data_IF_447730122128
#
_entry.id   IF_447730122128
#
_cell.length_a   1.000
_cell.length_b   1.000
_cell.length_c   1.000
_cell.angle_alpha   90.00
_cell.angle_beta   90.00
_cell.angle_gamma   90.00
#
_symmetry.space_group_name_H-M   'P 1'
#
loop_
_entity.id
_entity.type
_entity.pdbx_description
1 polymer ?
#
# COMPACT_ATOMS: atom_id res chain seq x y z
N UNK A 1 27.64 -26.92 -14.83
CA UNK A 1 26.56 -27.28 -15.77
C UNK A 1 25.34 -25.66 -15.45
N UNK A 2 25.26 -25.28 -16.71
CA UNK A 2 24.65 -23.76 -16.36
C UNK A 2 23.11 -23.62 -16.32
N UNK A 3 22.41 -23.43 -15.19
CA UNK A 3 21.22 -22.94 -14.85
C UNK A 3 20.72 -22.24 -15.24
N UNK A 4 19.90 -22.21 -16.37
CA UNK A 4 19.14 -21.15 -17.10
C UNK A 4 18.19 -20.54 -16.44
N UNK A 5 18.27 -19.59 -15.64
CA UNK A 5 17.21 -18.53 -15.11
C UNK A 5 16.56 -18.39 -15.92
N UNK A 6 14.92 -18.58 -15.76
CA UNK A 6 13.99 -18.80 -16.85
C UNK A 6 13.75 -17.10 -16.47
N UNK A 7 14.17 -16.25 -17.06
CA UNK A 7 14.02 -14.81 -17.27
C UNK A 7 11.90 -14.74 -17.98
N UNK A 8 11.32 -14.53 -16.90
CA UNK A 8 9.84 -14.22 -17.50
C UNK A 8 10.34 -12.96 -18.07
N UNK A 9 10.09 -13.23 -19.36
CA UNK A 9 9.83 -12.47 -20.49
C UNK A 9 8.16 -11.96 -20.19
N UNK A 10 8.16 -10.01 -19.90
CA UNK A 10 7.03 -9.71 -19.56
C UNK A 10 6.53 -9.92 -20.85
N UNK A 11 5.51 -10.91 -20.93
CA UNK A 11 4.86 -10.60 -22.31
C UNK A 11 4.33 -9.22 -22.76
N UNK A 12 4.77 -8.73 -23.62
CA UNK A 12 4.03 -7.01 -24.56
C UNK A 12 2.39 -7.22 -24.45
N UNK A 13 2.01 -6.24 -24.02
CA UNK A 13 0.34 -6.36 -23.93
C UNK A 13 0.16 -5.72 -24.96
N UNK A 14 -0.71 -6.10 -26.04
CA UNK A 14 -0.94 -4.55 -26.99
C UNK A 14 -2.44 -4.54 -26.70
N UNK A 15 -3.11 -3.48 -27.36
CA UNK A 15 -4.24 -2.56 -27.38
C UNK A 15 -5.61 -4.03 -28.20
N UNK A 16 -6.07 -4.58 -27.87
CA UNK A 16 -7.39 -5.55 -28.63
C UNK A 16 -7.99 -4.70 -29.82
N UNK A 17 -7.76 -2.93 -30.21
CA UNK A 17 -8.77 -2.42 -30.98
C UNK A 17 -8.12 -3.21 -32.10
N UNK A 18 -8.58 -3.13 -33.28
CA UNK A 18 -8.81 -3.07 -34.29
C UNK A 18 -7.72 -2.12 -34.80
N UNK A 19 -6.89 -2.53 -35.55
CA UNK A 19 -5.71 -0.96 -36.31
C UNK A 19 -5.24 0.12 -35.17
N UNK A 20 -5.40 -0.46 -33.90
CA UNK A 20 -4.51 0.11 -32.54
C UNK A 20 -2.86 -0.46 -32.34
N UNK A 21 -1.73 0.22 -32.36
CA UNK A 21 -0.42 0.00 -31.73
C UNK A 21 0.13 -0.20 -30.85
N UNK A 22 -0.89 0.65 -29.51
CA UNK A 22 -0.68 0.92 -28.29
C UNK A 22 -0.09 -0.12 -27.52
N UNK A 23 0.71 -0.36 -26.82
CA UNK A 23 1.32 -1.59 -25.82
C UNK A 23 1.83 -0.67 -24.98
N UNK A 24 2.18 -1.92 -23.75
CA UNK A 24 1.86 -2.11 -22.45
C UNK A 24 3.95 -1.61 -22.51
N UNK A 25 4.18 -0.55 -21.94
CA UNK A 25 5.76 -0.37 -21.23
C UNK A 25 6.98 -1.37 -21.40
N UNK A 26 7.57 -1.48 -21.71
CA UNK A 26 8.83 -2.02 -22.08
C UNK A 26 10.21 -1.42 -21.16
N UNK A 27 11.14 -1.84 -19.98
CA UNK A 27 11.97 -1.59 -19.67
C UNK A 27 12.47 -0.69 -20.46
N UNK A 28 13.04 -0.98 -21.68
CA UNK A 28 13.92 -0.71 -22.81
C UNK A 28 13.65 0.17 -23.59
N UNK A 29 12.46 0.95 -23.97
CA UNK A 29 12.21 2.15 -24.67
C UNK A 29 11.14 2.98 -24.55
N UNK A 30 11.22 4.30 -24.83
CA UNK A 30 10.98 5.26 -24.29
C UNK A 30 9.41 6.28 -25.72
N UNK A 31 9.68 5.64 -26.93
CA UNK A 31 9.09 6.13 -28.15
C UNK A 31 7.91 5.93 -28.15
N UNK A 32 6.58 5.29 -27.50
CA UNK A 32 5.39 5.23 -27.83
C UNK A 32 4.32 5.63 -27.11
N UNK A 33 3.17 6.31 -27.96
CA UNK A 33 2.23 7.33 -27.32
C UNK A 33 2.12 6.53 -25.96
N UNK A 34 2.15 6.87 -24.28
CA UNK A 34 2.28 6.02 -23.74
C UNK A 34 0.75 5.93 -23.13
N UNK A 35 -0.02 5.25 -23.65
CA UNK A 35 -1.85 5.15 -22.55
C UNK A 35 -1.58 4.20 -21.77
N UNK A 36 -2.54 4.09 -20.46
CA UNK A 36 -2.90 3.49 -20.01
C UNK A 36 -3.44 2.17 -20.68
N UNK A 37 -3.10 1.12 -20.23
CA UNK A 37 -3.84 -0.60 -20.99
C UNK A 37 -5.02 -0.98 -20.14
N UNK A 38 -6.14 -0.86 -20.03
CA UNK A 38 -6.80 -1.12 -19.52
C UNK A 38 -7.99 -2.61 -19.58
N UNK A 39 -7.91 -3.18 -18.68
CA UNK A 39 -8.89 -5.46 -18.78
C UNK A 39 -10.44 -5.06 -19.37
N UNK A 40 -10.21 -5.80 -19.84
CA UNK A 40 -11.65 -6.03 -20.64
C UNK A 40 -12.72 -6.60 -19.42
N UNK A 41 -13.96 -5.85 -19.19
CA UNK A 41 -14.60 -5.59 -18.25
C UNK A 41 -15.40 -6.84 -17.80
N UNK A 42 -14.97 -7.37 -16.66
CA UNK A 42 -15.94 -8.71 -16.22
C UNK A 42 -17.20 -8.60 -16.20
N UNK A 43 -18.39 -10.17 -16.03
CA UNK A 43 -19.21 -9.82 -15.79
C UNK A 43 -19.24 -10.19 -14.27
N UNK A 44 -20.07 -9.46 -13.89
CA UNK A 44 -20.39 -9.45 -11.86
C UNK A 44 -20.87 -10.10 -11.63
N UNK A 45 -20.70 -11.56 -10.97
CA UNK A 45 -21.88 -12.29 -10.79
C UNK A 45 -22.40 -12.66 -9.18
N UNK A 46 -21.58 -12.23 -8.13
CA UNK A 46 -21.72 -12.23 -6.89
C UNK A 46 -22.20 -10.99 -6.30
N UNK A 47 -23.44 -10.18 -6.96
CA UNK A 47 -24.29 -8.79 -6.63
C UNK A 47 -25.84 -9.46 -6.88
N UNK A 48 -26.26 -8.33 -7.16
CA UNK A 48 -27.81 -8.41 -7.31
C UNK A 48 -27.61 -8.42 -9.21
N UNK A 49 -29.27 -9.23 -9.40
CA UNK A 49 -29.48 -8.83 -10.89
C UNK A 49 -29.23 -7.78 -11.82
N UNK A 50 -29.80 -6.77 -11.02
CA UNK A 50 -29.21 -5.51 -11.58
C UNK A 50 -27.52 -4.97 -12.00
N UNK A 51 -26.90 -5.38 -10.79
CA UNK A 51 -25.89 -5.43 -11.58
C UNK A 51 -24.80 -6.67 -12.74
N UNK A 52 -25.66 -7.78 -12.47
CA UNK A 52 -25.26 -8.70 -13.25
C UNK A 52 -25.75 -8.26 -15.13
N UNK A 53 -26.87 -7.81 -14.58
CA UNK A 53 -27.19 -7.33 -16.60
C UNK A 53 -26.40 -5.91 -16.44
N UNK A 54 -26.16 -5.09 -16.07
CA UNK A 54 -25.22 -3.93 -16.60
C UNK A 54 -23.64 -4.30 -16.60
N UNK A 55 -23.38 -5.02 -16.00
CA UNK A 55 -22.28 -5.54 -15.99
C UNK A 55 -22.18 -6.44 -17.80
N UNK A 56 -23.16 -7.02 -18.00
CA UNK A 56 -22.83 -7.70 -19.13
C UNK A 56 -23.16 -6.96 -20.61
N UNK A 57 -24.04 -5.95 -20.25
CA UNK A 57 -24.39 -4.88 -21.03
C UNK A 57 -22.92 -3.97 -21.69
N UNK A 58 -22.24 -3.57 -20.28
CA UNK A 58 -20.90 -3.24 -20.39
C UNK A 58 -20.14 -4.20 -21.07
N UNK A 59 -20.11 -5.42 -20.97
CA UNK A 59 -18.68 -6.08 -21.55
C UNK A 59 -19.26 -6.31 -22.61
N UNK A 60 -20.95 -6.90 -23.44
CA UNK A 60 -21.16 -6.55 -24.86
C UNK A 60 -20.28 -5.43 -25.68
N UNK A 61 -21.01 -4.17 -25.26
CA UNK A 61 -20.82 -2.71 -25.69
C UNK A 61 -18.96 -2.50 -26.18
N UNK A 62 -18.52 -3.39 -24.80
CA UNK A 62 -16.67 -3.43 -25.10
C UNK A 62 -16.10 -4.06 -26.38
N UNK A 63 -16.95 -5.43 -26.40
CA UNK A 63 -17.16 -6.09 -27.56
C UNK A 63 -17.25 -5.71 -29.04
N UNK A 64 -18.47 -4.92 -29.00
CA UNK A 64 -18.85 -4.70 -29.76
C UNK A 64 -18.01 -3.69 -30.78
N UNK A 65 -17.12 -2.67 -29.97
CA UNK A 65 -16.57 -1.69 -30.38
C UNK A 65 -15.08 -2.08 -30.25
N UNK A 66 -14.56 -3.08 -30.02
CA UNK A 66 -13.30 -3.80 -30.32
C UNK A 66 -13.73 -4.07 -31.64
N UNK A 67 -14.54 -4.44 -32.18
CA UNK A 67 -15.20 -5.36 -33.32
C UNK A 67 -13.56 -6.05 -33.84
N UNK A 68 -13.61 -7.44 -33.11
CA UNK A 68 -12.60 -8.25 -33.80
C UNK A 68 -13.38 -9.79 -33.48
N UNK A 69 -13.20 -10.50 -34.66
CA UNK A 69 -14.21 -11.94 -34.46
C UNK A 69 -12.91 -12.81 -33.86
N UNK A 70 -11.51 -12.52 -33.68
CA UNK A 70 -10.94 -13.69 -33.42
C UNK A 70 -10.27 -13.34 -32.11
N UNK A 71 -11.25 -12.64 -31.62
CA UNK A 71 -10.44 -12.35 -30.03
C UNK A 71 -11.66 -13.35 -29.10
N UNK A 72 -10.71 -13.96 -28.42
CA UNK A 72 -11.84 -14.76 -27.01
C UNK A 72 -11.59 -13.70 -25.96
N UNK A 73 -12.56 -13.73 -25.47
CA UNK A 73 -12.86 -12.40 -24.31
C UNK A 73 -12.43 -13.06 -23.14
N UNK A 74 -12.95 -14.32 -23.03
CA UNK A 74 -12.22 -15.27 -21.57
C UNK A 74 -10.95 -15.96 -21.47
N UNK A 75 -9.81 -15.09 -22.30
CA UNK A 75 -8.39 -14.92 -21.74
C UNK A 75 -7.92 -14.44 -20.94
N UNK A 76 -8.44 -13.59 -20.42
CA UNK A 76 -8.12 -12.38 -19.40
C UNK A 76 -6.79 -11.59 -19.81
N UNK A 77 -6.10 -11.30 -20.74
CA UNK A 77 -5.14 -10.90 -21.23
C UNK A 77 -5.72 -9.97 -22.01
N UNK A 78 -6.87 -9.67 -22.79
CA UNK A 78 -7.57 -8.56 -23.23
C UNK A 78 -7.10 -7.02 -22.91
N UNK A 79 -6.49 -6.33 -23.64
CA UNK A 79 -6.32 -4.81 -22.88
C UNK A 79 -6.83 -4.07 -24.18
N UNK A 80 -7.45 -2.96 -23.70
CA UNK A 80 -7.41 -1.56 -24.40
C UNK A 80 -6.84 -0.68 -24.08
N UNK A 81 -6.72 0.27 -24.70
CA UNK A 81 -5.67 1.62 -24.54
C UNK A 81 -6.30 2.77 -24.22
N UNK A 82 -6.03 3.86 -22.85
CA UNK A 82 -6.13 4.60 -23.26
C UNK A 82 -6.98 5.80 -24.43
N UNK A 83 -6.21 5.81 -25.16
CA UNK A 83 -6.75 6.68 -26.44
C UNK A 83 -7.96 6.53 -26.86
N UNK A 84 -8.88 4.90 -26.49
CA UNK A 84 -10.08 4.62 -27.13
C UNK A 84 -10.99 5.42 -26.35
N UNK A 85 -11.04 5.78 -25.00
CA UNK A 85 -11.73 6.54 -24.37
C UNK A 85 -11.99 7.90 -24.40
N UNK A 86 -12.49 8.31 -25.36
CA UNK A 86 -12.81 9.80 -25.68
C UNK A 86 -13.52 10.63 -25.20
N UNK A 87 -14.46 10.15 -24.64
CA UNK A 87 -14.62 10.46 -23.54
C UNK A 87 -15.32 9.21 -22.13
N UNK A 88 -14.68 9.75 -21.06
CA UNK A 88 -15.77 9.11 -19.66
C UNK A 88 -15.37 9.25 -18.70
N UNK A 89 -15.52 8.94 -17.25
CA UNK A 89 -15.64 8.85 -16.06
C UNK A 89 -14.74 7.40 -15.56
N UNK A 90 -14.01 7.13 -14.83
CA UNK A 90 -13.81 6.43 -14.31
C UNK A 90 -14.97 6.02 -13.19
N UNK A 91 -16.21 4.74 -13.35
CA UNK A 91 -16.96 4.25 -12.22
C UNK A 91 -16.69 3.08 -11.21
N UNK A 92 -16.94 3.22 -10.07
CA UNK A 92 -17.18 1.85 -9.21
C UNK A 92 -18.37 2.10 -8.59
N UNK A 93 -18.78 1.04 -8.88
CA UNK A 93 -20.44 0.46 -8.14
C UNK A 93 -20.07 -0.49 -7.17
N UNK A 94 -20.84 -0.08 -5.66
CA UNK A 94 -20.59 -0.86 -4.50
C UNK A 94 -22.48 -1.64 -4.42
N UNK A 95 -22.45 -2.47 -4.56
CA UNK A 95 -24.09 -3.01 -4.32
C UNK A 95 -24.27 -3.95 -3.93
N UNK A 96 -24.74 -4.90 -3.05
CA UNK A 96 -25.56 -3.60 -2.14
C UNK A 96 -24.59 -2.83 -1.32
N UNK A 97 -24.73 -1.56 -0.94
CA UNK A 97 -24.14 -0.87 -0.34
C UNK A 97 -24.84 -0.78 1.02
N UNK A 98 -23.59 -1.55 2.14
CA UNK A 98 -23.70 -1.28 3.59
C UNK A 98 -24.04 -0.41 4.41
N UNK A 99 -24.03 0.34 5.54
CA UNK A 99 -23.93 1.38 6.30
C UNK A 99 -22.54 1.49 6.46
N UNK A 100 -21.53 0.58 6.33
CA UNK A 100 -19.90 0.65 6.33
C UNK A 100 -19.26 1.20 5.54
N UNK A 101 -19.90 0.55 3.99
CA UNK A 101 -19.69 1.41 2.99
C UNK A 101 -19.85 2.69 2.90
N UNK A 102 -20.89 3.35 3.40
CA UNK A 102 -21.45 4.81 3.51
C UNK A 102 -20.51 5.27 4.49
N UNK A 103 -20.08 4.87 5.41
CA UNK A 103 -19.58 5.71 6.50
C UNK A 103 -18.01 5.33 6.03
N UNK A 104 -17.05 4.93 5.12
CA UNK A 104 -16.04 5.25 4.45
C UNK A 104 -16.21 5.77 3.91
N UNK A 105 -17.01 6.10 2.85
CA UNK A 105 -16.45 7.04 1.75
C UNK A 105 -17.72 8.44 2.26
N UNK A 106 -18.47 8.62 3.22
CA UNK A 106 -18.55 9.43 3.66
C UNK A 106 -18.05 10.93 3.92
N UNK A 107 -17.96 12.18 3.41
CA UNK A 107 -17.12 13.08 3.83
C UNK A 107 -17.01 13.26 5.19
N UNK A 108 -15.84 13.63 5.91
CA UNK A 108 -16.00 13.45 7.02
C UNK A 108 -14.50 14.93 7.21
N UNK A 109 -15.52 15.80 8.03
CA UNK A 109 -14.55 16.96 8.13
C UNK A 109 -13.47 16.79 8.96
N UNK A 110 -12.46 17.10 9.04
CA UNK A 110 -10.83 16.83 9.17
C UNK A 110 -11.02 18.29 10.40
N UNK A 111 -10.30 18.41 11.22
CA UNK A 111 -10.32 19.27 12.52
C UNK A 111 -8.54 19.42 12.69
N UNK A 112 -8.16 20.28 12.93
CA UNK A 112 -6.42 20.08 13.73
C UNK A 112 -6.52 20.63 15.20
N UNK A 113 -5.87 19.37 15.78
CA UNK A 113 -6.26 19.84 17.38
C UNK A 113 -4.40 19.53 17.97
N UNK A 114 -4.34 20.74 18.69
CA UNK A 114 -2.93 20.68 19.49
C UNK A 114 -3.67 20.12 20.93
N UNK A 115 -3.37 18.68 20.80
CA UNK A 115 -3.05 17.99 22.20
C UNK A 115 -2.36 18.31 22.97
N UNK A 116 -2.27 18.65 24.39
CA UNK A 116 -1.14 18.44 25.64
C UNK A 116 -1.03 17.47 26.34
N UNK A 117 -0.22 17.15 27.08
CA UNK A 117 0.17 16.11 27.53
C UNK A 117 -1.00 16.11 28.50
N UNK A 118 -1.84 16.98 29.32
CA UNK A 118 -2.77 16.50 30.08
C UNK A 118 -4.04 16.35 29.07
N UNK A 119 -4.26 16.52 28.20
CA UNK A 119 -5.59 16.47 27.09
C UNK A 119 -4.94 14.66 27.06
N UNK A 120 -4.13 14.69 26.68
CA UNK A 120 -3.84 13.13 26.17
C UNK A 120 -3.82 12.18 27.39
N UNK A 121 -3.35 12.45 28.88
CA UNK A 121 -3.92 11.65 29.89
C UNK A 121 -5.34 12.10 30.47
N UNK A 122 -6.28 13.03 30.21
CA UNK A 122 -7.70 13.17 30.80
C UNK A 122 -8.56 12.75 29.87
N UNK A 123 -8.08 12.53 28.73
CA UNK A 123 -8.95 12.44 27.31
C UNK A 123 -9.04 11.28 26.15
N UNK A 124 -7.61 11.80 25.34
CA UNK A 124 -7.31 10.27 24.96
C UNK A 124 -6.60 8.99 25.42
N UNK A 125 -6.06 9.29 26.38
CA UNK A 125 -5.32 7.74 26.97
C UNK A 125 -6.57 7.00 27.37
N UNK A 126 -7.72 7.61 28.28
CA UNK A 126 -9.51 6.97 28.35
C UNK A 126 -9.75 6.63 27.39
N UNK A 127 -10.06 7.27 26.05
CA UNK A 127 -10.74 6.90 24.54
C UNK A 127 -10.12 6.08 24.36
N UNK A 128 -8.90 5.54 23.72
CA UNK A 128 -8.17 4.84 23.36
C UNK A 128 -7.96 3.30 24.10
N UNK A 129 -8.19 3.77 25.77
CA UNK A 129 -8.16 2.50 26.43
C UNK A 129 -9.49 1.99 26.33
N UNK A 130 -10.52 2.26 26.04
CA UNK A 130 -11.90 1.77 25.91
C UNK A 130 -12.09 1.56 24.50
N UNK A 131 -11.63 1.56 23.62
CA UNK A 131 -12.09 1.29 22.09
C UNK A 131 -10.85 0.52 21.50
N UNK A 132 -10.36 -0.30 22.45
CA UNK A 132 -8.83 -1.04 21.80
C UNK A 132 -9.67 -1.83 20.45
N UNK A 133 -9.25 -1.43 19.24
CA UNK A 133 -8.98 -2.49 18.21
C UNK A 133 -8.28 -3.26 18.41
N UNK A 134 -8.62 -4.65 18.04
CA UNK A 134 -8.09 -5.66 18.15
C UNK A 134 -6.82 -5.32 17.67
N UNK A 135 -5.36 -5.83 18.35
CA UNK A 135 -4.43 -5.97 17.77
C UNK A 135 -3.22 -7.32 17.42
N UNK A 136 -4.73 -8.30 17.40
CA UNK A 136 -4.33 -9.47 17.37
C UNK A 136 -3.84 -9.83 15.50
N UNK A 137 -3.80 -8.98 14.79
CA UNK A 137 -3.18 -9.15 13.53
C UNK A 137 -1.89 -8.74 13.28
N UNK A 138 -1.59 -8.06 14.30
CA UNK A 138 0.12 -7.84 15.07
C UNK A 138 0.61 -8.42 15.38
N UNK A 139 0.16 -9.13 16.20
CA UNK A 139 0.66 -10.63 16.87
C UNK A 139 0.78 -11.98 16.27
N UNK A 140 0.01 -12.01 15.14
CA UNK A 140 0.48 -12.95 13.99
C UNK A 140 1.21 -12.70 13.41
N UNK A 141 1.54 -11.47 13.28
CA UNK A 141 3.38 -11.18 12.30
C UNK A 141 3.77 -11.39 13.06
N UNK A 142 4.00 -10.93 15.00
CA UNK A 142 4.88 -11.14 15.67
C UNK A 142 5.71 -12.61 15.54
N UNK A 143 4.41 -13.75 15.86
CA UNK A 143 4.50 -14.60 16.20
C UNK A 143 4.13 -15.75 14.91
N UNK A 144 5.01 -14.92 13.35
CA UNK A 144 4.81 -15.75 12.24
C UNK A 144 3.62 -16.66 11.97
N UNK A 145 2.59 -16.71 12.64
CA UNK A 145 1.34 -17.11 11.80
C UNK A 145 0.84 -16.95 10.82
N UNK A 146 0.68 -15.61 10.53
CA UNK A 146 0.69 -15.05 9.36
C UNK A 146 1.62 -14.09 8.76
N UNK A 147 1.71 -14.15 7.31
CA UNK A 147 2.28 -12.43 6.51
C UNK A 147 3.97 -13.26 6.94
N UNK A 148 4.07 -14.48 7.64
CA UNK A 148 5.41 -14.63 7.36
C UNK A 148 6.38 -14.90 6.25
N UNK A 149 5.72 -15.05 5.02
CA UNK A 149 6.07 -15.28 3.85
C UNK A 149 6.68 -13.96 2.98
N UNK A 150 6.34 -12.96 3.61
CA UNK A 150 6.57 -11.40 3.50
C UNK A 150 7.22 -10.71 4.02
N UNK A 151 7.94 -11.36 5.03
CA UNK A 151 9.04 -10.88 5.75
C UNK A 151 10.39 -10.50 5.05
N UNK A 152 10.84 -9.32 5.33
CA UNK A 152 11.71 -8.55 4.42
C UNK A 152 13.11 -8.82 5.13
N UNK A 153 12.86 -8.47 6.40
CA UNK A 153 13.83 -8.47 7.24
C UNK A 153 13.29 -8.66 8.72
N UNK A 154 14.00 -9.33 9.88
CA UNK A 154 13.87 -9.30 11.11
C UNK A 154 15.22 -9.44 12.28
N UNK A 155 14.56 -8.74 12.67
CA UNK A 155 15.39 -9.11 14.45
C UNK A 155 15.22 -9.01 15.31
N UNK A 156 15.47 -10.64 16.06
CA UNK A 156 14.10 -11.29 16.83
C UNK A 156 14.40 -10.78 18.38
N UNK A 157 15.15 -10.18 18.44
CA UNK A 157 15.73 -9.46 19.91
C UNK A 157 13.94 -8.92 20.75
N UNK A 158 13.87 -9.07 21.60
CA UNK A 158 12.03 -9.28 22.33
C UNK A 158 12.19 -7.86 22.48
N UNK A 159 13.32 -6.88 23.00
CA UNK A 159 13.54 -5.51 23.14
C UNK A 159 13.54 -4.17 22.32
N UNK A 160 14.65 -4.53 21.60
CA UNK A 160 15.59 -3.60 20.29
C UNK A 160 15.00 -4.26 19.09
N UNK A 161 14.36 -5.01 18.64
CA UNK A 161 14.15 -6.11 17.78
C UNK A 161 12.98 -5.34 16.82
N UNK A 162 12.72 -5.96 15.78
CA UNK A 162 11.71 -5.86 15.22
C UNK A 162 11.24 -7.09 13.78
N UNK A 163 10.27 -7.09 12.98
CA UNK A 163 9.69 -7.36 11.68
C UNK A 163 9.66 -6.21 10.39
N UNK A 164 10.60 -6.42 9.97
CA UNK A 164 10.16 -5.55 8.22
C UNK A 164 9.40 -6.42 7.26
N UNK A 165 8.33 -5.80 6.76
CA UNK A 165 7.28 -6.40 5.67
C UNK A 165 7.15 -5.14 4.96
N UNK A 166 6.24 -5.19 3.83
CA UNK A 166 5.80 -4.01 2.47
C UNK A 166 4.32 -3.66 3.55
N UNK A 167 4.89 -2.81 3.16
CA UNK A 167 2.86 -2.07 3.32
C UNK A 167 1.91 -2.62 2.12
N UNK A 168 1.01 -2.84 2.83
CA UNK A 168 0.09 -3.33 2.02
C UNK A 168 -0.68 -2.53 0.80
N UNK A 169 0.07 -1.39 0.33
CA UNK A 169 -0.08 -0.42 -0.64
C UNK A 169 1.23 -0.86 -1.69
N UNK A 170 2.26 -1.59 -1.30
CA UNK A 170 2.99 -1.64 -2.51
C UNK A 170 2.94 -3.28 -2.64
N UNK A 171 2.91 -3.24 -3.93
CA UNK A 171 3.07 -4.65 -4.76
C UNK A 171 4.79 -5.58 -5.03
N UNK A 172 5.38 -4.89 -4.22
CA UNK A 172 6.82 -4.98 -4.34
C UNK A 172 7.53 -5.28 -5.59
N UNK A 173 7.09 -4.68 -6.80
CA UNK A 173 7.51 -4.64 -7.97
C UNK A 173 8.67 -3.81 -8.09
N UNK A 174 7.82 -2.47 -8.29
CA UNK A 174 8.90 -1.35 -8.52
C UNK A 174 9.20 -0.43 -7.08
N UNK A 175 10.34 -0.12 -7.02
CA UNK A 175 11.17 0.83 -5.83
C UNK A 175 11.08 2.09 -6.08
N UNK A 176 9.94 2.63 -6.96
CA UNK A 176 9.18 4.31 -7.02
C UNK A 176 8.33 4.44 -6.51
N UNK A 177 7.87 3.13 -5.58
CA UNK A 177 6.75 3.29 -5.19
C UNK A 177 6.41 2.42 -3.55
N UNK A 178 8.37 1.79 -3.33
CA UNK A 178 8.58 1.46 -2.08
C UNK A 178 7.70 2.21 -0.83
N UNK A 179 7.15 0.54 -0.21
CA UNK A 179 6.73 1.32 1.29
C UNK A 179 6.49 0.18 1.96
N UNK A 180 7.25 0.19 2.46
CA UNK A 180 7.50 -0.88 3.78
C UNK A 180 7.46 0.03 5.53
N UNK A 181 7.20 -1.02 6.66
CA UNK A 181 6.87 -1.28 7.59
C UNK A 181 7.53 -2.06 8.94
N UNK A 182 8.44 -0.90 9.75
CA UNK A 182 8.69 -1.42 11.12
C UNK A 182 7.87 -2.10 12.08
N UNK A 183 7.34 -3.11 12.22
CA UNK A 183 6.60 -3.58 13.41
C UNK A 183 7.69 -3.84 14.45
N UNK A 184 7.69 -3.49 15.96
CA UNK A 184 8.39 -3.99 17.21
C UNK A 184 8.13 -5.01 17.70
N UNK A 185 8.95 -5.75 18.42
CA UNK A 185 8.14 -7.25 18.84
C UNK A 185 8.02 -6.52 20.27
N UNK A 186 8.58 -5.44 20.87
CA UNK A 186 8.12 -5.01 22.28
C UNK A 186 6.68 -4.23 22.26
N UNK A 187 6.05 -5.69 23.40
CA UNK A 187 5.14 -5.04 23.61
C UNK A 187 4.35 -3.83 24.65
N UNK A 188 3.38 -3.58 24.74
CA UNK A 188 2.85 -2.26 25.59
C UNK A 188 3.21 -0.49 24.79
N UNK A 189 4.34 -0.66 23.89
CA UNK A 189 4.52 0.77 23.35
C UNK A 189 3.34 1.40 22.66
N UNK A 190 2.32 2.05 23.07
CA UNK A 190 1.34 2.38 21.94
C UNK A 190 1.19 3.16 20.74
N UNK A 191 2.38 4.51 20.86
CA UNK A 191 2.68 5.73 20.37
C UNK A 191 3.65 6.47 20.56
N UNK A 192 3.69 7.81 20.15
CA UNK A 192 4.54 8.60 20.33
C UNK A 192 4.51 8.86 21.47
N UNK A 193 3.64 8.78 22.57
CA UNK A 193 3.20 9.60 24.07
C UNK A 193 3.98 8.48 24.53
N UNK A 194 4.35 7.12 24.70
CA UNK A 194 5.17 6.13 25.26
C UNK A 194 6.19 6.07 25.37
N UNK A 195 7.29 6.80 24.51
CA UNK A 195 8.79 6.69 23.89
C UNK A 195 9.50 7.56 24.98
N UNK A 196 10.01 6.71 25.42
CA UNK A 196 10.89 7.55 26.36
C UNK A 196 12.66 7.27 26.05
N UNK A 197 13.43 7.92 26.63
CA UNK A 197 15.18 7.20 26.45
C UNK A 197 15.34 5.87 26.14
N UNK A 198 14.57 5.32 27.27
CA UNK A 198 15.38 3.66 27.14
C UNK A 198 14.99 2.66 26.29
N UNK A 199 13.92 3.58 25.15
CA UNK A 199 13.60 3.26 23.47
C UNK A 199 14.52 3.48 22.42
N UNK A 200 16.34 4.26 23.15
CA UNK A 200 16.57 5.03 21.80
C UNK A 200 17.37 3.69 20.92
N UNK A 201 17.75 2.78 21.89
CA UNK A 201 18.32 1.38 21.47
C UNK A 201 17.31 0.72 20.75
N UNK A 202 16.46 0.59 20.63
CA UNK A 202 14.92 0.23 19.57
C UNK A 202 15.33 1.06 18.14
N UNK A 203 14.87 2.60 18.52
CA UNK A 203 14.42 3.26 17.51
C UNK A 203 15.63 3.35 16.52
N UNK A 204 16.86 3.70 16.94
CA UNK A 204 18.12 3.23 16.35
C UNK A 204 18.55 2.06 15.48
N UNK A 205 17.73 1.15 15.95
CA UNK A 205 18.32 -0.19 15.22
C UNK A 205 17.20 -0.36 14.00
N UNK A 206 15.97 0.20 14.36
CA UNK A 206 15.11 0.18 13.04
C UNK A 206 15.73 1.14 12.07
N UNK A 207 16.26 2.03 12.87
CA UNK A 207 16.70 3.11 11.29
C UNK A 207 17.63 1.90 10.83
N UNK A 208 18.90 1.73 11.56
CA UNK A 208 20.07 1.35 10.94
C UNK A 208 19.82 -0.12 10.02
N UNK A 209 19.29 -0.80 10.77
CA UNK A 209 18.90 -2.13 10.12
C UNK A 209 18.04 -1.95 8.81
N UNK A 210 16.73 -0.96 8.91
CA UNK A 210 15.93 -0.84 7.50
C UNK A 210 16.51 -0.47 6.31
N UNK A 211 17.41 0.67 6.79
CA UNK A 211 18.74 0.91 5.64
C UNK A 211 19.10 -0.31 5.03
N UNK A 212 20.14 -0.87 5.90
CA UNK A 212 20.64 -1.83 5.13
C UNK A 212 20.08 -2.62 4.91
N UNK A 213 18.83 -3.28 5.17
CA UNK A 213 18.01 -4.09 4.62
C UNK A 213 17.77 -3.49 3.00
N UNK A 214 17.27 -2.66 2.95
CA UNK A 214 16.50 -1.99 1.96
C UNK A 214 17.95 -1.30 0.83
N UNK A 215 18.63 -0.99 0.95
CA UNK A 215 19.35 -0.90 0.19
C UNK A 215 20.22 -2.49 -0.17
N UNK A 216 20.44 -3.10 0.68
CA UNK A 216 20.90 -4.88 0.28
C UNK A 216 19.67 -5.68 -0.76
N UNK A 217 18.48 -4.98 -0.32
CA UNK A 217 17.31 -5.69 -1.30
C UNK A 217 17.17 -5.42 -2.81
N UNK A 218 16.81 -4.28 -2.74
CA UNK A 218 16.05 -3.11 -3.32
C UNK A 218 17.16 -1.97 -3.78
N UNK A 219 18.39 -1.81 -3.89
CA UNK A 219 19.45 -0.92 -4.20
C UNK A 219 18.97 0.20 -4.00
N UNK A 220 18.36 0.75 -2.73
CA UNK A 220 18.03 1.80 -2.02
C UNK A 220 18.46 2.57 -1.12
N UNK A 221 19.48 3.87 -1.48
CA UNK A 221 19.95 4.44 -0.31
C UNK A 221 19.58 5.14 0.89
N UNK A 222 19.45 5.21 1.75
CA UNK A 222 18.96 5.85 3.11
C UNK A 222 18.81 7.48 2.59
N UNK A 223 19.61 8.17 1.81
CA UNK A 223 18.86 9.06 1.94
C UNK A 223 18.28 9.84 0.53
N UNK A 224 17.50 8.54 0.36
CA UNK A 224 16.17 8.30 -0.79
C UNK A 224 15.73 7.77 0.03
N UNK A 225 15.25 7.39 1.50
CA UNK A 225 13.99 7.40 2.48
C UNK A 225 13.80 8.21 3.28
N UNK A 226 12.35 8.16 4.17
CA UNK A 226 11.70 8.61 4.64
C UNK A 226 11.78 8.05 5.74
N UNK A 227 11.79 7.75 7.09
CA UNK A 227 11.70 7.10 7.89
C UNK A 227 11.05 7.99 9.12
N UNK A 228 9.34 7.51 9.30
CA UNK A 228 8.26 8.49 9.64
C UNK A 228 7.17 7.62 10.78
N UNK A 229 7.02 8.09 11.49
CA UNK A 229 5.78 7.74 12.99
C UNK A 229 4.93 8.70 12.42
N UNK A 230 3.68 8.26 13.05
CA UNK A 230 1.88 8.96 12.85
C UNK A 230 1.68 8.75 13.92
N UNK A 231 1.05 10.43 14.21
CA UNK A 231 0.60 10.34 15.49
C UNK A 231 -0.51 11.14 15.08
N UNK A 232 -2.01 10.66 15.28
CA UNK A 232 -2.56 9.44 16.00
C UNK A 232 -2.23 8.41 14.59
N UNK A 233 -1.57 6.99 15.16
CA UNK A 233 -1.59 6.28 14.58
C UNK A 233 -2.61 5.47 13.99
N UNK A 234 -2.67 4.38 13.45
CA UNK A 234 -3.96 3.48 12.83
C UNK A 234 -4.30 2.44 13.86
N UNK A 235 -3.58 2.51 14.43
CA UNK A 235 -3.34 0.88 15.51
C UNK A 235 -2.07 1.41 16.52
N UNK A 236 -2.86 1.16 17.64
CA UNK A 236 -1.77 1.26 19.05
C UNK A 236 -0.82 0.08 19.53
N UNK A 237 0.44 -0.11 18.30
CA UNK A 237 1.18 -0.74 18.80
C UNK A 237 2.38 -0.17 17.49
N UNK A 238 3.65 0.26 18.21
CA UNK A 238 4.65 1.36 17.79
C UNK A 238 5.18 0.26 16.33
N UNK A 239 5.14 1.14 15.52
CA UNK A 239 5.39 1.31 14.07
C UNK A 239 5.80 1.90 13.27
N UNK A 240 7.21 1.95 12.68
CA UNK A 240 7.83 3.09 11.32
C UNK A 240 7.59 2.49 10.30
N UNK A 241 6.63 3.73 9.66
CA UNK A 241 6.54 3.75 8.22
C UNK A 241 7.99 4.30 7.44
N UNK A 242 9.01 3.76 6.38
CA UNK A 242 9.99 3.78 5.36
C UNK A 242 9.23 3.97 3.88
N UNK A 243 9.14 4.70 3.17
CA UNK A 243 9.19 5.31 1.62
C UNK A 243 9.86 5.82 1.42
N UNK A 244 9.91 5.94 -0.16
CA UNK A 244 11.03 6.23 -0.90
C UNK A 244 10.48 8.25 -0.98
N UNK A 245 11.44 8.77 -1.24
CA UNK A 245 11.15 10.55 -0.84
C UNK A 245 9.96 10.84 -1.91
N UNK A 246 10.46 10.59 -3.50
CA UNK A 246 9.57 10.36 -4.74
C UNK A 246 8.14 9.78 -4.49
N UNK A 247 7.98 9.30 -3.76
CA UNK A 247 5.72 8.51 -3.69
C UNK A 247 5.56 9.42 -2.75
N UNK A 248 4.22 9.81 -2.69
CA UNK A 248 3.32 10.56 -1.60
C UNK A 248 2.98 9.89 -1.31
N UNK A 249 2.90 9.05 -0.15
CA UNK A 249 2.85 8.02 0.80
C UNK A 249 1.35 8.57 1.23
N UNK A 250 0.60 7.95 1.51
CA UNK A 250 -0.43 8.50 2.44
C UNK A 250 -0.24 8.43 3.91
N UNK A 251 -0.32 9.70 4.96
CA UNK A 251 -0.05 10.21 6.22
C UNK A 251 1.46 10.67 6.21
N UNK A 252 2.02 11.20 5.36
CA UNK A 252 3.47 11.78 5.37
C UNK A 252 3.09 13.26 5.53
N UNK A 253 2.00 13.66 5.54
CA UNK A 253 1.79 15.13 5.84
C UNK A 253 1.70 15.50 7.59
N UNK A 254 3.11 16.99 7.76
CA UNK A 254 3.23 17.53 8.61
C UNK A 254 2.16 17.24 9.71
N UNK A 255 0.91 17.29 9.78
CA UNK A 255 -0.04 16.99 11.18
C UNK A 255 -0.16 15.55 11.15
N UNK A 256 0.23 14.81 10.73
CA UNK A 256 0.79 13.34 11.49
C UNK A 256 1.76 13.16 11.14
N UNK A 257 2.71 12.94 10.24
CA UNK A 257 3.96 12.03 10.21
C UNK A 257 5.48 13.14 11.02
N UNK A 258 5.61 12.00 11.95
CA UNK A 258 6.89 12.21 12.86
C UNK A 258 8.09 11.77 12.23
N UNK A 259 9.38 12.41 11.60
CA UNK A 259 10.50 11.96 10.97
C UNK A 259 10.97 10.89 12.24
N UNK A 260 11.22 9.88 11.91
CA UNK A 260 12.29 8.60 12.82
C UNK A 260 13.46 9.63 13.27
N UNK A 261 13.92 9.86 12.84
CA UNK A 261 15.62 10.98 12.92
C UNK A 261 15.35 12.06 13.68
N UNK A 262 14.32 12.78 14.12
CA UNK A 262 13.28 14.13 14.46
C UNK A 262 13.24 13.55 16.05
N UNK A 263 12.71 12.12 15.96
CA UNK A 263 11.90 11.58 17.13
C UNK A 263 13.15 11.14 18.36
N UNK A 264 14.25 10.16 17.68
CA UNK A 264 15.06 10.45 18.30
C UNK A 264 16.25 11.30 18.69
N UNK A 265 16.39 12.45 17.88
CA UNK A 265 17.02 13.27 18.38
C UNK A 265 16.04 14.39 19.42
N UNK A 266 15.25 14.21 19.72
CA UNK A 266 14.34 14.76 20.45
C UNK A 266 14.36 14.17 21.78
N UNK A 267 14.26 12.60 21.94
CA UNK A 267 14.90 11.90 22.77
C UNK A 267 16.42 11.94 23.65
N UNK A 268 17.13 12.32 22.93
CA UNK A 268 18.33 12.39 23.45
C UNK A 268 18.92 13.58 24.56
#
# INVERSE_FOLDING_TARGET
TNGSVSAIALAMVLCAVYGCSNRSKTSKRRESAVTNLYRLPSVVHNQCDRTKALSVKRRRLWLTRIRRADLNPDRGDVRVCGAHFVSGLTATVICPATQKHVDKYLFKPQHMITETPKLYKEVTEPYITSQQLSLQWVYNILEHKKESERILFEDPDPEKGFILLPDMKWDTKQPENLYVLAICHKHGIRSLRDLTADHLSLLRNINEKVNAALLLQFGVPSHRLRGYLHYQPSYYHLHVHFSVLGFDAPGTQVERAHLLSTVISNLE
#
